data_IF_972018528521
#
_entry.id   IF_972018528521
#
_cell.length_a   1.000
_cell.length_b   1.000
_cell.length_c   1.000
_cell.angle_alpha   90.00
_cell.angle_beta   90.00
_cell.angle_gamma   90.00
#
_symmetry.space_group_name_H-M   'P 1'
#
loop_
_entity.id
_entity.type
_entity.pdbx_description
1 polymer ?
#
# COMPACT_ATOMS: atom_id res chain seq x y z
N UNK A 1 -7.90 -15.03 2.31
CA UNK A 1 -7.62 -13.53 2.23
C UNK A 1 -6.98 -12.72 2.85
N UNK A 2 -5.63 -12.26 3.50
CA UNK A 2 -4.99 -11.43 4.04
C UNK A 2 -4.84 -10.15 3.34
N UNK A 3 -5.07 -9.05 3.46
CA UNK A 3 -4.60 -7.72 2.73
C UNK A 3 -4.31 -6.81 3.96
N UNK A 4 -2.99 -5.91 4.32
CA UNK A 4 -2.54 -4.73 5.17
C UNK A 4 -3.02 -4.15 3.75
N UNK A 5 -2.58 -2.61 4.46
CA UNK A 5 -2.90 -1.34 4.35
C UNK A 5 -1.93 0.10 5.84
N UNK A 6 -1.16 -0.13 4.97
CA UNK A 6 -0.28 0.83 6.34
C UNK A 6 -0.01 2.12 5.62
N UNK A 7 -0.26 3.42 6.90
CA UNK A 7 -0.10 4.95 6.88
C UNK A 7 0.91 5.32 8.18
N UNK A 8 2.00 5.90 8.10
CA UNK A 8 3.56 6.27 8.59
C UNK A 8 3.14 5.82 9.84
N UNK A 9 4.45 5.35 10.35
CA UNK A 9 4.89 5.31 11.83
C UNK A 9 6.34 5.53 12.24
N UNK A 10 6.19 6.91 13.20
CA UNK A 10 7.79 7.34 13.65
C UNK A 10 8.38 6.26 14.16
N UNK A 11 9.57 5.49 14.27
CA UNK A 11 10.53 4.99 14.39
C UNK A 11 11.66 5.34 13.77
N UNK A 12 12.88 5.11 13.91
CA UNK A 12 14.48 5.54 12.80
C UNK A 12 14.60 4.45 12.11
N UNK A 13 13.16 3.27 11.25
CA UNK A 13 13.79 2.00 11.29
C UNK A 13 12.40 0.94 11.18
N UNK A 14 11.50 1.53 11.50
CA UNK A 14 10.24 1.00 10.77
C UNK A 14 9.64 0.72 9.83
N UNK A 15 9.75 1.47 9.01
CA UNK A 15 10.23 1.17 7.53
C UNK A 15 10.66 0.00 7.51
N UNK A 16 11.62 0.06 7.52
CA UNK A 16 12.49 -1.19 7.14
C UNK A 16 11.95 -2.61 7.68
N UNK A 17 12.01 -2.46 9.05
CA UNK A 17 11.11 -3.94 9.59
C UNK A 17 9.98 -4.21 8.88
N UNK A 18 8.78 -3.10 8.59
CA UNK A 18 7.70 -3.22 8.17
C UNK A 18 7.82 -4.07 6.39
N UNK A 19 9.17 -3.68 5.95
CA UNK A 19 9.29 -3.74 4.88
C UNK A 19 9.78 -5.45 4.39
N UNK A 20 10.31 -6.01 5.98
CA UNK A 20 11.39 -7.45 5.56
C UNK A 20 10.20 -8.16 5.76
N UNK A 21 8.80 -7.81 6.75
CA UNK A 21 7.78 -8.79 6.85
C UNK A 21 6.61 -8.76 5.71
N UNK A 22 6.83 -7.86 5.33
CA UNK A 22 5.81 -8.07 3.78
C UNK A 22 6.18 -8.35 2.49
N UNK A 23 7.99 -8.40 2.65
CA UNK A 23 8.27 -9.14 1.82
C UNK A 23 8.72 -10.48 2.52
N UNK A 24 8.61 -11.22 3.64
CA UNK A 24 8.48 -12.70 4.00
C UNK A 24 7.26 -12.89 4.24
N UNK A 25 5.86 -12.70 4.03
CA UNK A 25 4.96 -12.58 4.03
C UNK A 25 4.75 -12.61 2.53
N UNK A 26 4.69 -11.95 1.49
CA UNK A 26 4.92 -12.43 -0.10
C UNK A 26 5.78 -13.65 -0.76
N UNK A 27 6.93 -13.94 0.41
CA UNK A 27 7.50 -14.79 -0.25
C UNK A 27 6.75 -16.59 0.64
N UNK A 28 6.18 -16.36 1.13
CA UNK A 28 5.36 -17.52 2.20
C UNK A 28 4.21 -17.36 2.15
N UNK A 29 3.63 -16.80 0.97
CA UNK A 29 1.83 -16.83 0.77
C UNK A 29 1.24 -16.48 -0.67
N UNK A 30 1.15 -17.88 -1.46
CA UNK A 30 0.87 -17.21 -2.36
C UNK A 30 -0.84 -16.18 -2.56
N UNK A 31 -1.35 -15.84 -1.76
CA UNK A 31 -2.37 -15.12 -1.67
C UNK A 31 -2.41 -13.82 -0.73
N UNK A 32 -0.99 -13.39 -0.27
CA UNK A 32 -0.66 -11.51 -0.14
C UNK A 32 -0.86 -10.90 -1.31
N UNK A 33 -1.28 -9.85 -0.48
CA UNK A 33 -1.01 -8.58 -1.59
C UNK A 33 -0.72 -7.37 -0.24
N UNK A 34 0.31 -6.28 -0.72
CA UNK A 34 -0.07 -5.39 0.19
C UNK A 34 0.37 -3.92 -0.83
N UNK A 35 0.07 -3.27 -0.31
CA UNK A 35 0.23 -1.51 -0.85
C UNK A 35 0.86 -0.86 -0.09
N UNK A 36 1.59 0.37 -0.48
CA UNK A 36 1.86 0.72 0.51
C UNK A 36 2.53 2.41 -0.34
N UNK A 37 1.40 3.46 -0.06
CA UNK A 37 1.33 4.89 0.09
C UNK A 37 2.63 5.61 0.55
N UNK A 38 3.19 6.53 -0.37
CA UNK A 38 3.89 7.88 0.54
C UNK A 38 3.35 8.56 1.03
N UNK A 39 3.38 9.60 1.99
CA UNK A 39 3.49 10.68 2.45
C UNK A 39 2.95 9.95 4.08
N UNK A 40 2.45 11.13 4.80
CA UNK A 40 2.18 11.21 6.13
C UNK A 40 1.15 10.40 6.99
N UNK A 41 -0.17 10.56 5.84
CA UNK A 41 -1.17 9.94 6.58
C UNK A 41 -1.12 8.71 7.16
N UNK A 42 -2.17 8.36 8.41
CA UNK A 42 -2.00 7.13 9.28
C UNK A 42 -2.78 6.49 8.73
N UNK A 43 -4.11 6.57 8.50
CA UNK A 43 -4.98 6.08 7.60
C UNK A 43 -5.83 6.52 6.71
N UNK A 44 -6.33 5.37 6.08
CA UNK A 44 -7.07 6.06 4.31
C UNK A 44 -8.55 5.37 4.03
N UNK A 45 -8.48 4.26 4.10
CA UNK A 45 -9.60 3.42 4.38
C UNK A 45 -11.22 4.69 4.03
N UNK A 46 -11.34 5.34 5.07
CA UNK A 46 -11.98 6.61 5.61
C UNK A 46 -12.19 7.75 5.10
N UNK A 47 -10.81 8.10 4.17
CA UNK A 47 -10.52 9.43 3.80
C UNK A 47 -10.41 9.56 2.49
N UNK A 48 -10.75 10.70 2.06
CA UNK A 48 -10.40 11.50 0.73
C UNK A 48 -9.37 10.57 -0.27
N UNK A 49 -8.27 11.02 0.56
CA UNK A 49 -6.85 10.01 0.09
C UNK A 49 -7.22 9.23 -0.51
N UNK A 50 -8.04 7.64 0.03
CA UNK A 50 -8.03 6.88 -0.28
C UNK A 50 -8.27 6.71 -2.29
N UNK A 51 -9.16 7.75 -2.58
CA UNK A 51 -9.38 8.15 -3.88
C UNK A 51 -8.31 8.67 -5.10
N UNK A 52 -7.20 9.31 -4.41
CA UNK A 52 -6.74 9.79 -5.50
C UNK A 52 -5.00 9.65 -4.92
N UNK A 53 -4.80 8.71 -3.90
CA UNK A 53 -3.69 8.38 -3.44
C UNK A 53 -2.99 7.27 -4.29
N UNK A 54 -1.99 7.01 -4.47
CA UNK A 54 -1.41 5.61 -5.24
C UNK A 54 0.34 5.46 -5.78
N UNK A 55 0.19 4.25 -6.39
CA UNK A 55 1.84 3.85 -6.47
C UNK A 55 2.27 3.09 -7.73
N UNK A 56 2.67 4.36 -8.21
CA UNK A 56 3.11 4.01 -10.07
C UNK A 56 1.70 4.44 -11.11
N UNK A 57 1.10 5.06 -10.73
CA UNK A 57 -0.43 5.26 -11.20
C UNK A 57 -1.13 4.32 -11.43
N UNK A 58 -1.33 3.56 -9.99
CA UNK A 58 -2.59 2.95 -9.65
C UNK A 58 -3.04 3.71 -8.36
N UNK A 59 -3.84 3.73 -8.20
CA UNK A 59 -5.04 4.53 -7.03
C UNK A 59 -5.31 2.99 -5.55
N UNK A 60 -5.04 3.61 -4.60
CA UNK A 60 -5.37 2.59 -3.47
C UNK A 60 -6.74 2.28 -3.68
N UNK A 61 -7.97 2.66 -4.24
CA UNK A 61 -9.08 2.66 -4.53
C UNK A 61 -9.15 1.59 -6.00
N UNK A 62 -8.30 1.71 -6.78
CA UNK A 62 -8.77 0.89 -8.34
C UNK A 62 -8.04 -0.57 -7.64
N UNK A 63 -6.71 -0.52 -7.02
CA UNK A 63 -5.89 -1.74 -6.75
C UNK A 63 -6.64 -2.23 -5.51
N UNK A 64 -7.95 -2.02 -4.78
CA UNK A 64 -8.47 -2.37 -3.67
C UNK A 64 -9.62 -2.83 -4.56
N UNK A 65 -10.03 -2.65 -5.08
CA UNK A 65 -11.58 -2.98 -6.60
C UNK A 65 -11.23 -4.13 -7.27
N UNK A 66 -9.78 -4.17 -7.39
CA UNK A 66 -9.26 -5.11 -8.31
C UNK A 66 -9.01 -6.68 -6.89
N UNK A 67 -8.33 -6.21 -5.96
CA UNK A 67 -8.50 -7.39 -5.24
C UNK A 67 -9.63 -7.94 -4.92
N UNK A 68 -10.71 -7.17 -4.40
CA UNK A 68 -11.90 -7.32 -3.82
C UNK A 68 -12.71 -8.32 -5.63
N UNK A 69 -12.26 -7.81 -6.65
CA UNK A 69 -12.78 -8.76 -7.96
C UNK A 69 -11.64 -10.27 -7.73
N UNK A 70 -11.13 -10.48 -6.88
CA UNK A 70 -10.39 -11.48 -6.98
C UNK A 70 -9.26 -11.92 -7.93
N UNK A 71 -8.78 -10.55 -8.49
CA UNK A 71 -7.96 -10.51 -9.72
C UNK A 71 -6.42 -10.38 -8.68
N UNK A 72 -5.30 -11.11 -9.40
CA UNK A 72 -4.57 -10.90 -8.75
C UNK A 72 -3.69 -9.78 -9.39
N UNK A 73 -3.19 -8.88 -7.75
CA UNK A 73 -2.66 -7.73 -7.56
C UNK A 73 -1.10 -7.86 -7.15
N UNK A 74 -0.45 -6.58 -8.14
CA UNK A 74 0.78 -6.70 -7.75
C UNK A 74 0.93 -5.78 -6.34
N UNK A 75 2.16 -6.32 -5.61
CA UNK A 75 2.53 -5.74 -4.28
C UNK A 75 3.72 -4.56 -4.45
N UNK A 76 2.44 -3.14 -4.39
CA UNK A 76 3.48 -2.24 -5.07
C UNK A 76 3.87 -1.38 -3.37
N UNK A 77 4.80 -0.23 -4.06
CA UNK A 77 5.58 0.09 -2.84
C UNK A 77 6.48 1.56 -3.26
N UNK A 78 5.66 2.75 -2.59
CA UNK A 78 6.65 4.19 -3.06
C UNK A 78 7.95 3.51 -3.25
N UNK A 79 8.65 4.32 -3.73
CA UNK A 79 10.12 4.66 -3.81
C UNK A 79 10.50 5.93 -3.02
N UNK A 80 10.33 6.72 -3.11
CA UNK A 80 10.12 7.87 -1.98
C UNK A 80 8.94 8.37 -1.05
N UNK A 81 8.80 7.43 -0.05
CA UNK A 81 7.96 7.84 0.81
C UNK A 81 7.27 8.74 1.68
N UNK A 82 8.15 10.16 1.43
CA UNK A 82 8.15 10.92 1.98
C UNK A 82 6.88 11.73 1.54
N UNK A 83 6.24 11.92 0.48
CA UNK A 83 5.08 12.63 0.17
C UNK A 83 4.42 10.95 -0.82
N UNK A 84 3.00 11.72 -0.64
CA UNK A 84 2.47 10.70 -1.53
C UNK A 84 1.69 11.01 -2.56
N UNK A 85 1.98 10.05 -4.06
CA UNK A 85 1.54 10.24 -5.23
C UNK A 85 -0.10 10.05 -5.80
N UNK A 86 -0.40 11.96 -5.70
CA UNK A 86 -1.74 11.83 -6.34
C UNK A 86 -2.04 11.86 -7.65
N UNK A 87 -2.82 10.52 -7.78
CA UNK A 87 -2.78 10.08 -9.10
C UNK A 87 -4.11 10.83 -9.40
N UNK A 88 -4.67 11.34 -10.36
CA UNK A 88 -6.06 11.90 -10.94
C UNK A 88 -6.45 11.07 -11.55
N UNK A 89 -7.97 10.38 -11.97
CA UNK A 89 -8.42 9.16 -12.72
C UNK A 89 -8.38 10.40 -14.61
#
# INVERSE_FOLDING_TARGET
YGFSVFGDFFAPSWDKVMYTNLDGLDATHENFSSMVVGGKSHTILASPEFYTYGVDGMTVRDWFTALLAGEKVENLRCTDCVEAEVVTP
#
